data_IF_878299745125
#
_entry.id   IF_878299745125
#
_cell.length_a   1.000
_cell.length_b   1.000
_cell.length_c   1.000
_cell.angle_alpha   90.00
_cell.angle_beta   90.00
_cell.angle_gamma   90.00
#
_symmetry.space_group_name_H-M   'P 1'
#
loop_
_entity.id
_entity.type
_entity.pdbx_description
1 polymer ?
2 polymer ?
3 polymer ?
4 polymer ?
5 non-polymer ?
6 non-polymer ?
7 non-polymer ?
8 non-polymer ?
9 non-polymer ?
10 non-polymer ?
11 water ?
#
loop_
_entity_poly.entity_id
_entity_poly.type
_entity_poly.pdbx_seq_one_letter_code
_entity_poly.pdbx_strand_id
2 'polydeoxyribonucleotide' '(DC)(DG)(DG)(DC)(DC)(DT)(DA)(DC)(DG)' ?
3 'polydeoxyribonucleotide' '(DC)(DG)(DT)(DA)' ?
4 'polydeoxyribonucleotide' '(DG)(DC)(DC)(DG)' ?
#
# COMPACT_ATOMS: atom_id res chain seq x y z
N UNK A 11 5.16 16.97 -21.88
CA UNK A 11 5.10 15.55 -22.21
C UNK A 11 5.16 14.70 -20.93
N UNK A 12 4.31 13.69 -20.87
CA UNK A 12 4.09 12.91 -19.67
C UNK A 12 4.57 11.47 -19.89
N UNK A 13 5.60 11.00 -19.17
CA UNK A 13 6.06 9.63 -19.41
C UNK A 13 4.98 8.62 -19.03
N UNK A 14 5.08 7.43 -19.62
CA UNK A 14 4.00 6.45 -19.51
C UNK A 14 4.01 5.70 -18.18
N UNK A 15 5.17 5.49 -17.57
CA UNK A 15 5.25 4.76 -16.30
C UNK A 15 5.25 5.70 -15.11
N UNK A 16 4.57 5.28 -14.03
CA UNK A 16 4.52 6.17 -12.86
C UNK A 16 5.89 6.39 -12.22
N UNK A 17 6.79 5.43 -12.36
CA UNK A 17 8.12 5.58 -11.79
C UNK A 17 9.00 6.55 -12.57
N UNK A 18 8.51 7.11 -13.65
CA UNK A 18 9.26 8.05 -14.48
C UNK A 18 8.89 9.50 -14.22
N UNK A 19 8.00 9.76 -13.26
CA UNK A 19 7.51 11.11 -13.05
C UNK A 19 7.28 11.32 -11.57
N UNK A 20 7.56 12.50 -11.05
CA UNK A 20 7.24 12.78 -9.65
C UNK A 20 5.73 12.87 -9.46
N UNK A 21 5.25 12.23 -8.40
CA UNK A 21 3.85 12.35 -7.99
C UNK A 21 3.84 12.82 -6.54
N UNK A 22 3.52 14.07 -6.27
CA UNK A 22 3.53 14.55 -4.89
C UNK A 22 2.26 14.13 -4.15
N UNK A 23 2.26 14.36 -2.84
CA UNK A 23 1.12 13.94 -2.03
C UNK A 23 -0.09 14.84 -2.29
N UNK A 24 0.14 16.13 -2.38
CA UNK A 24 -0.91 17.09 -2.70
C UNK A 24 -0.85 17.42 -4.18
N UNK A 25 -1.99 17.25 -4.86
CA UNK A 25 -2.04 17.51 -6.30
C UNK A 25 -3.32 18.27 -6.61
N UNK A 26 -3.59 18.43 -7.90
CA UNK A 26 -4.52 19.44 -8.39
C UNK A 26 -5.75 18.88 -9.08
N UNK A 27 -5.99 17.57 -9.00
CA UNK A 27 -7.06 16.94 -9.76
C UNK A 27 -7.74 15.87 -8.95
N UNK A 28 -7.94 16.13 -7.65
CA UNK A 28 -8.41 15.09 -6.77
C UNK A 28 -9.81 14.60 -7.18
N UNK A 29 -10.67 15.51 -7.63
CA UNK A 29 -12.00 15.11 -8.05
C UNK A 29 -11.97 14.10 -9.17
N UNK A 30 -11.18 14.38 -10.21
CA UNK A 30 -11.11 13.45 -11.34
C UNK A 30 -10.42 12.14 -10.94
N UNK A 31 -9.34 12.23 -10.17
CA UNK A 31 -8.63 11.01 -9.81
C UNK A 31 -9.47 10.13 -8.90
N UNK A 32 -10.21 10.72 -7.95
CA UNK A 32 -11.06 9.93 -7.08
C UNK A 32 -12.11 9.17 -7.88
N UNK A 33 -12.67 9.80 -8.92
CA UNK A 33 -13.68 9.14 -9.74
C UNK A 33 -13.10 7.95 -10.49
N UNK A 34 -11.93 8.16 -11.11
CA UNK A 34 -11.29 7.05 -11.81
C UNK A 34 -10.89 5.93 -10.85
N UNK A 35 -10.54 6.28 -9.60
CA UNK A 35 -10.18 5.23 -8.66
C UNK A 35 -11.41 4.45 -8.17
N UNK A 36 -12.59 5.06 -8.19
CA UNK A 36 -13.81 4.31 -7.94
C UNK A 36 -14.00 3.23 -9.00
N UNK A 37 -13.86 3.63 -10.27
CA UNK A 37 -13.99 2.64 -11.36
C UNK A 37 -12.91 1.57 -11.26
N UNK A 38 -11.69 1.94 -10.86
CA UNK A 38 -10.64 0.94 -10.68
C UNK A 38 -11.04 -0.07 -9.61
N UNK A 39 -11.47 0.42 -8.45
CA UNK A 39 -11.90 -0.46 -7.36
C UNK A 39 -13.00 -1.39 -7.82
N UNK A 40 -14.02 -0.83 -8.48
CA UNK A 40 -15.13 -1.66 -8.97
C UNK A 40 -14.64 -2.70 -9.98
N UNK A 41 -13.69 -2.32 -10.84
CA UNK A 41 -13.15 -3.30 -11.77
C UNK A 41 -12.51 -4.47 -11.03
N UNK A 42 -11.76 -4.18 -9.97
CA UNK A 42 -11.20 -5.24 -9.16
C UNK A 42 -12.27 -6.12 -8.53
N UNK A 43 -13.36 -5.51 -8.06
CA UNK A 43 -14.44 -6.29 -7.46
C UNK A 43 -15.06 -7.25 -8.44
N UNK A 44 -15.02 -6.93 -9.74
CA UNK A 44 -15.54 -7.81 -10.76
C UNK A 44 -14.47 -8.69 -11.37
N UNK A 45 -13.26 -8.67 -10.82
CA UNK A 45 -12.21 -9.56 -11.25
C UNK A 45 -11.45 -9.13 -12.49
N UNK A 46 -11.55 -7.84 -12.86
CA UNK A 46 -10.85 -7.28 -14.03
C UNK A 46 -9.59 -6.54 -13.53
N UNK A 47 -8.51 -7.29 -13.32
CA UNK A 47 -7.29 -6.63 -12.84
C UNK A 47 -6.68 -5.74 -13.90
N UNK A 48 -6.92 -6.04 -15.18
CA UNK A 48 -6.40 -5.17 -16.24
C UNK A 48 -7.11 -3.83 -16.30
N UNK A 49 -8.44 -3.85 -16.23
CA UNK A 49 -9.18 -2.60 -16.17
C UNK A 49 -8.82 -1.81 -14.92
N UNK A 50 -8.66 -2.50 -13.79
CA UNK A 50 -8.26 -1.82 -12.57
C UNK A 50 -6.94 -1.09 -12.79
N UNK A 51 -5.98 -1.77 -13.41
CA UNK A 51 -4.68 -1.16 -13.61
C UNK A 51 -4.78 0.08 -14.49
N UNK A 52 -5.53 0.02 -15.58
CA UNK A 52 -5.64 1.19 -16.46
C UNK A 52 -6.26 2.36 -15.72
N UNK A 53 -7.36 2.11 -14.98
CA UNK A 53 -8.00 3.22 -14.28
C UNK A 53 -7.08 3.77 -13.20
N UNK A 54 -6.35 2.91 -12.48
CA UNK A 54 -5.37 3.36 -11.50
C UNK A 54 -4.28 4.21 -12.16
N UNK A 55 -3.78 3.76 -13.32
CA UNK A 55 -2.72 4.49 -14.01
C UNK A 55 -3.22 5.84 -14.49
N UNK A 56 -4.45 5.88 -15.02
CA UNK A 56 -4.98 7.14 -15.50
C UNK A 56 -5.18 8.12 -14.36
N UNK A 57 -5.72 7.66 -13.22
CA UNK A 57 -5.83 8.52 -12.06
C UNK A 57 -4.47 9.07 -11.67
N UNK A 58 -3.44 8.22 -11.69
CA UNK A 58 -2.12 8.64 -11.26
C UNK A 58 -1.54 9.68 -12.20
N UNK A 59 -1.82 9.57 -13.50
CA UNK A 59 -1.38 10.58 -14.45
C UNK A 59 -1.92 11.94 -14.06
N UNK A 60 -3.18 11.99 -13.64
CA UNK A 60 -3.76 13.26 -13.24
C UNK A 60 -3.09 13.81 -11.98
N UNK A 61 -2.66 12.92 -11.07
CA UNK A 61 -1.97 13.37 -9.87
C UNK A 61 -0.64 14.02 -10.20
N UNK A 62 -0.03 13.65 -11.32
CA UNK A 62 1.27 14.17 -11.67
C UNK A 62 1.20 15.46 -12.48
N UNK A 63 0.01 15.88 -12.92
CA UNK A 63 -0.09 17.11 -13.69
C UNK A 63 0.16 18.33 -12.80
N UNK A 64 0.72 19.40 -13.36
CA UNK A 64 1.05 20.58 -12.55
C UNK A 64 -0.15 21.46 -12.22
N UNK A 65 -1.29 21.27 -12.87
CA UNK A 65 -2.39 22.21 -12.76
C UNK A 65 -3.71 21.49 -12.87
N UNK A 66 -4.80 22.11 -12.47
CA UNK A 66 -6.13 21.51 -12.69
C UNK A 66 -6.44 21.34 -14.17
N UNK A 67 -7.01 20.19 -14.50
CA UNK A 67 -7.60 19.97 -15.81
C UNK A 67 -8.96 20.65 -15.83
N UNK A 68 -9.15 21.58 -16.76
CA UNK A 68 -10.42 22.27 -16.92
C UNK A 68 -11.11 22.00 -18.25
N UNK A 69 -10.42 21.43 -19.23
CA UNK A 69 -10.97 21.21 -20.56
C UNK A 69 -10.51 19.85 -21.07
N UNK A 70 -11.38 19.17 -21.80
CA UNK A 70 -11.01 17.84 -22.30
C UNK A 70 -9.78 17.92 -23.20
N UNK A 71 -9.56 19.09 -23.83
CA UNK A 71 -8.35 19.30 -24.64
C UNK A 71 -7.08 18.92 -23.89
N UNK A 72 -7.03 19.21 -22.59
CA UNK A 72 -5.81 19.03 -21.82
C UNK A 72 -5.45 17.57 -21.62
N UNK A 73 -6.31 16.64 -22.03
CA UNK A 73 -6.01 15.22 -21.94
C UNK A 73 -5.31 14.67 -23.17
N UNK A 74 -5.37 15.39 -24.28
CA UNK A 74 -4.83 14.85 -25.52
C UNK A 74 -3.38 14.43 -25.33
N UNK A 75 -3.08 13.21 -25.74
CA UNK A 75 -1.72 12.71 -25.69
C UNK A 75 -1.29 12.16 -24.35
N UNK A 76 -2.10 12.26 -23.29
CA UNK A 76 -1.68 11.71 -22.01
C UNK A 76 -1.73 10.19 -22.04
N UNK A 77 -0.75 9.51 -21.49
CA UNK A 77 -0.81 8.04 -21.44
C UNK A 77 -1.96 7.56 -20.56
N UNK A 78 -2.52 6.42 -20.97
CA UNK A 78 -3.56 5.67 -20.27
C UNK A 78 -4.93 6.35 -20.33
N UNK A 79 -5.08 7.39 -21.15
CA UNK A 79 -6.37 8.00 -21.41
C UNK A 79 -6.83 7.59 -22.81
N UNK A 80 -7.86 6.74 -22.84
CA UNK A 80 -8.52 6.37 -24.07
C UNK A 80 -9.97 6.78 -24.01
N UNK A 81 -10.81 6.08 -24.76
CA UNK A 81 -12.19 6.55 -24.88
C UNK A 81 -12.90 6.53 -23.52
N UNK A 82 -12.64 5.51 -22.69
CA UNK A 82 -13.45 5.35 -21.49
C UNK A 82 -13.06 6.35 -20.40
N UNK A 83 -11.77 6.45 -20.09
CA UNK A 83 -11.33 7.40 -19.07
C UNK A 83 -11.56 8.84 -19.51
N UNK A 84 -11.43 9.11 -20.81
CA UNK A 84 -11.68 10.47 -21.29
C UNK A 84 -13.15 10.85 -21.12
N UNK A 85 -14.07 9.91 -21.37
CA UNK A 85 -15.49 10.23 -21.21
C UNK A 85 -15.83 10.52 -19.75
N UNK A 86 -15.24 9.75 -18.83
CA UNK A 86 -15.44 10.01 -17.41
C UNK A 86 -15.03 11.44 -17.08
N UNK A 87 -13.86 11.86 -17.54
CA UNK A 87 -13.39 13.20 -17.25
C UNK A 87 -14.30 14.23 -17.92
N UNK A 88 -14.71 13.96 -19.16
CA UNK A 88 -15.54 14.93 -19.85
C UNK A 88 -16.87 15.13 -19.12
N UNK A 89 -17.49 14.06 -18.64
CA UNK A 89 -18.75 14.22 -17.90
C UNK A 89 -18.55 14.98 -16.61
N UNK A 90 -17.46 14.70 -15.88
CA UNK A 90 -17.20 15.45 -14.65
C UNK A 90 -16.94 16.92 -14.95
N UNK A 91 -16.26 17.22 -16.06
CA UNK A 91 -16.02 18.62 -16.42
C UNK A 91 -17.31 19.31 -16.82
N UNK A 92 -18.18 18.60 -17.55
CA UNK A 92 -19.39 19.22 -18.06
C UNK A 92 -20.49 19.32 -17.00
N UNK A 93 -20.65 18.27 -16.18
CA UNK A 93 -21.79 18.17 -15.29
C UNK A 93 -21.44 18.04 -13.82
N UNK A 94 -20.16 17.90 -13.47
CA UNK A 94 -19.78 17.70 -12.09
C UNK A 94 -20.01 16.30 -11.56
N UNK A 95 -20.60 15.41 -12.36
CA UNK A 95 -20.80 14.01 -11.97
C UNK A 95 -20.64 13.14 -13.21
N UNK A 96 -20.21 11.90 -12.98
CA UNK A 96 -20.18 10.90 -14.03
C UNK A 96 -21.22 9.84 -13.68
N UNK A 97 -22.18 9.64 -14.60
CA UNK A 97 -23.29 8.74 -14.29
C UNK A 97 -22.81 7.34 -13.93
N UNK A 98 -21.81 6.82 -14.66
CA UNK A 98 -21.31 5.48 -14.36
C UNK A 98 -20.75 5.41 -12.95
N UNK A 99 -19.95 6.42 -12.57
CA UNK A 99 -19.36 6.47 -11.24
C UNK A 99 -20.45 6.52 -10.18
N UNK A 100 -21.48 7.34 -10.40
CA UNK A 100 -22.54 7.45 -9.40
C UNK A 100 -23.32 6.13 -9.29
N UNK A 101 -23.61 5.51 -10.42
CA UNK A 101 -24.27 4.21 -10.40
C UNK A 101 -23.46 3.18 -9.63
N UNK A 102 -22.14 3.14 -9.85
CA UNK A 102 -21.28 2.22 -9.09
C UNK A 102 -21.32 2.57 -7.61
N UNK A 103 -21.03 3.84 -7.29
CA UNK A 103 -21.08 4.34 -5.92
C UNK A 103 -22.29 3.83 -5.14
N UNK A 104 -23.47 3.99 -5.72
CA UNK A 104 -24.72 3.75 -5.01
C UNK A 104 -25.12 2.28 -5.02
N UNK A 105 -24.37 1.41 -5.68
CA UNK A 105 -24.82 0.04 -5.85
C UNK A 105 -24.57 -0.78 -4.59
N UNK A 106 -25.49 -1.70 -4.30
CA UNK A 106 -25.34 -2.59 -3.16
C UNK A 106 -24.07 -3.43 -3.30
N UNK A 107 -23.79 -3.89 -4.52
CA UNK A 107 -22.60 -4.70 -4.76
C UNK A 107 -21.32 -3.94 -4.43
N UNK A 108 -21.19 -2.72 -4.95
CA UNK A 108 -19.99 -1.94 -4.66
C UNK A 108 -19.86 -1.68 -3.16
N UNK A 109 -20.95 -1.23 -2.53
CA UNK A 109 -20.86 -0.86 -1.13
C UNK A 109 -20.48 -2.04 -0.26
N UNK A 110 -21.05 -3.22 -0.53
CA UNK A 110 -20.77 -4.40 0.29
C UNK A 110 -19.37 -4.93 0.02
N UNK A 111 -18.96 -4.97 -1.24
CA UNK A 111 -17.61 -5.43 -1.55
C UNK A 111 -16.58 -4.52 -0.91
N UNK A 112 -16.83 -3.21 -0.90
CA UNK A 112 -15.91 -2.29 -0.23
C UNK A 112 -15.87 -2.57 1.27
N UNK A 113 -17.04 -2.78 1.86
CA UNK A 113 -17.12 -3.04 3.30
C UNK A 113 -16.38 -4.31 3.65
N UNK A 114 -16.58 -5.39 2.89
CA UNK A 114 -15.95 -6.65 3.22
C UNK A 114 -14.45 -6.63 2.92
N UNK A 115 -14.04 -6.09 1.78
CA UNK A 115 -12.62 -6.15 1.44
C UNK A 115 -11.78 -5.24 2.32
N UNK A 116 -12.40 -4.25 2.98
CA UNK A 116 -11.66 -3.42 3.93
C UNK A 116 -11.37 -4.15 5.24
N UNK A 117 -11.95 -5.33 5.46
CA UNK A 117 -11.60 -6.14 6.62
C UNK A 117 -10.22 -6.76 6.40
N UNK A 118 -9.38 -6.68 7.42
CA UNK A 118 -8.10 -7.38 7.43
C UNK A 118 -8.32 -8.89 7.33
N UNK A 119 -7.78 -9.51 6.29
CA UNK A 119 -7.96 -10.93 6.08
C UNK A 119 -8.99 -11.27 5.02
N UNK A 120 -9.69 -10.28 4.47
CA UNK A 120 -10.72 -10.50 3.46
C UNK A 120 -10.32 -9.80 2.17
N UNK A 121 -10.22 -10.57 1.07
CA UNK A 121 -10.00 -10.02 -0.24
C UNK A 121 -11.21 -10.16 -1.15
N UNK A 122 -11.00 -9.85 -2.42
CA UNK A 122 -12.10 -9.83 -3.38
C UNK A 122 -12.75 -11.20 -3.48
N UNK A 123 -11.95 -12.25 -3.64
CA UNK A 123 -12.54 -13.58 -3.83
C UNK A 123 -13.39 -13.98 -2.62
N UNK A 124 -12.91 -13.73 -1.41
CA UNK A 124 -13.69 -14.07 -0.22
C UNK A 124 -14.95 -13.22 -0.14
N UNK A 125 -14.81 -11.91 -0.35
CA UNK A 125 -15.95 -11.00 -0.25
C UNK A 125 -17.01 -11.37 -1.27
N UNK A 126 -16.59 -11.73 -2.48
CA UNK A 126 -17.53 -12.05 -3.54
C UNK A 126 -18.32 -13.30 -3.19
N UNK A 127 -17.66 -14.31 -2.61
CA UNK A 127 -18.38 -15.50 -2.20
C UNK A 127 -19.43 -15.16 -1.14
N UNK A 128 -19.04 -14.38 -0.13
CA UNK A 128 -19.98 -13.98 0.90
C UNK A 128 -21.14 -13.18 0.31
N UNK A 129 -20.84 -12.26 -0.60
CA UNK A 129 -21.90 -11.53 -1.29
C UNK A 129 -22.86 -12.49 -1.96
N UNK A 130 -22.32 -13.41 -2.77
CA UNK A 130 -23.17 -14.36 -3.47
C UNK A 130 -23.99 -15.20 -2.51
N UNK A 131 -23.51 -15.38 -1.28
CA UNK A 131 -24.25 -16.13 -0.28
C UNK A 131 -25.31 -15.29 0.43
N UNK A 132 -25.44 -14.02 0.10
CA UNK A 132 -26.46 -13.17 0.68
C UNK A 132 -26.01 -12.30 1.83
N UNK A 133 -24.75 -12.40 2.23
CA UNK A 133 -24.28 -11.61 3.36
C UNK A 133 -24.04 -10.18 2.91
N UNK A 134 -24.34 -9.23 3.80
CA UNK A 134 -24.26 -7.81 3.46
C UNK A 134 -23.65 -6.94 4.56
N UNK A 135 -23.65 -7.37 5.82
CA UNK A 135 -23.19 -6.52 6.90
C UNK A 135 -22.11 -7.24 7.69
N UNK A 136 -21.36 -6.44 8.46
CA UNK A 136 -20.40 -7.02 9.39
C UNK A 136 -21.09 -7.94 10.41
N UNK A 137 -22.30 -7.55 10.85
CA UNK A 137 -23.03 -8.42 11.78
C UNK A 137 -23.38 -9.75 11.15
N UNK A 138 -23.66 -9.77 9.84
CA UNK A 138 -23.90 -11.04 9.16
C UNK A 138 -22.70 -11.96 9.29
N UNK A 139 -21.49 -11.43 9.10
CA UNK A 139 -20.30 -12.27 9.23
C UNK A 139 -20.09 -12.73 10.66
N UNK A 140 -20.35 -11.85 11.63
CA UNK A 140 -20.21 -12.22 13.03
C UNK A 140 -21.16 -13.35 13.41
N UNK A 141 -22.34 -13.40 12.79
CA UNK A 141 -23.33 -14.43 13.10
C UNK A 141 -22.97 -15.80 12.53
N UNK A 142 -21.93 -15.91 11.70
CA UNK A 142 -21.48 -17.19 11.14
C UNK A 142 -19.98 -17.34 11.37
N UNK A 143 -19.55 -17.45 12.63
CA UNK A 143 -18.11 -17.37 12.92
C UNK A 143 -17.27 -18.49 12.32
N UNK A 144 -17.85 -19.66 12.04
CA UNK A 144 -17.03 -20.76 11.54
C UNK A 144 -16.59 -20.53 10.09
N UNK A 145 -17.21 -19.60 9.38
CA UNK A 145 -16.78 -19.25 8.03
C UNK A 145 -15.54 -18.35 8.01
N UNK A 146 -14.87 -18.16 9.15
CA UNK A 146 -13.82 -17.15 9.28
C UNK A 146 -12.49 -17.78 9.67
N UNK A 147 -11.43 -17.37 8.98
CA UNK A 147 -10.09 -17.70 9.41
C UNK A 147 -9.76 -16.96 10.70
N UNK A 148 -8.72 -17.43 11.38
CA UNK A 148 -8.17 -16.69 12.52
C UNK A 148 -7.86 -15.24 12.16
N UNK A 149 -7.22 -15.02 11.00
CA UNK A 149 -6.90 -13.65 10.58
C UNK A 149 -8.14 -12.80 10.42
N UNK A 150 -9.19 -13.38 9.82
CA UNK A 150 -10.43 -12.66 9.60
C UNK A 150 -11.17 -12.39 10.91
N UNK A 151 -11.06 -13.32 11.86
CA UNK A 151 -11.69 -13.09 13.16
C UNK A 151 -11.03 -11.89 13.86
N UNK A 152 -9.70 -11.80 13.79
CA UNK A 152 -9.00 -10.66 14.35
C UNK A 152 -9.39 -9.37 13.64
N UNK A 153 -9.43 -9.39 12.31
CA UNK A 153 -9.82 -8.20 11.57
C UNK A 153 -11.22 -7.75 11.93
N UNK A 154 -12.13 -8.70 12.11
CA UNK A 154 -13.51 -8.34 12.44
C UNK A 154 -13.63 -7.87 13.86
N UNK A 155 -12.88 -8.50 14.78
CA UNK A 155 -12.95 -8.12 16.19
C UNK A 155 -12.47 -6.70 16.40
N UNK A 156 -11.47 -6.27 15.64
CA UNK A 156 -10.87 -4.96 15.85
C UNK A 156 -11.24 -3.99 14.75
N UNK A 157 -12.33 -4.28 14.04
CA UNK A 157 -12.62 -3.53 12.82
C UNK A 157 -12.82 -2.05 13.12
N UNK A 158 -13.54 -1.74 14.20
CA UNK A 158 -13.79 -0.34 14.57
C UNK A 158 -12.51 0.44 14.72
N UNK A 159 -11.60 -0.06 15.55
CA UNK A 159 -10.32 0.60 15.76
C UNK A 159 -9.55 0.67 14.45
N UNK A 160 -9.52 -0.42 13.68
CA UNK A 160 -8.72 -0.43 12.45
C UNK A 160 -9.29 0.51 11.40
N UNK A 161 -10.52 0.97 11.59
CA UNK A 161 -11.11 1.95 10.68
C UNK A 161 -10.79 3.38 11.09
N UNK A 162 -10.14 3.57 12.24
CA UNK A 162 -9.73 4.89 12.72
C UNK A 162 -8.37 5.23 12.13
N UNK A 163 -8.22 6.37 11.45
CA UNK A 163 -6.90 6.69 10.88
C UNK A 163 -5.80 6.64 11.93
N UNK A 164 -4.68 6.05 11.54
CA UNK A 164 -3.47 6.10 12.35
C UNK A 164 -2.82 7.45 12.13
N UNK A 165 -2.47 8.14 13.22
CA UNK A 165 -1.85 9.47 13.17
C UNK A 165 -0.37 9.41 13.50
N UNK A 166 0.32 10.53 13.28
CA UNK A 166 1.76 10.58 13.50
C UNK A 166 2.11 10.32 14.96
N UNK A 167 1.29 10.86 15.87
CA UNK A 167 1.45 10.57 17.29
C UNK A 167 1.54 9.06 17.53
N UNK A 168 0.64 8.30 16.90
CA UNK A 168 0.64 6.85 17.06
C UNK A 168 1.91 6.23 16.49
N UNK A 169 2.34 6.73 15.33
CA UNK A 169 3.55 6.22 14.70
C UNK A 169 4.73 6.36 15.64
N UNK A 170 4.87 7.54 16.26
CA UNK A 170 6.03 7.81 17.10
C UNK A 170 6.01 6.92 18.33
N UNK A 171 4.84 6.72 18.93
CA UNK A 171 4.73 5.83 20.07
C UNK A 171 5.08 4.41 19.67
N UNK A 172 4.55 3.97 18.51
CA UNK A 172 4.81 2.60 18.06
C UNK A 172 6.27 2.40 17.73
N UNK A 173 6.90 3.37 17.08
CA UNK A 173 8.30 3.19 16.73
C UNK A 173 9.14 3.02 17.98
N UNK A 174 8.78 3.74 19.06
CA UNK A 174 9.52 3.63 20.31
C UNK A 174 9.41 2.22 20.88
N UNK A 175 8.21 1.65 20.91
CA UNK A 175 8.10 0.33 21.51
C UNK A 175 8.72 -0.73 20.62
N UNK A 176 8.66 -0.54 19.29
CA UNK A 176 9.31 -1.49 18.40
C UNK A 176 10.84 -1.39 18.53
N UNK A 177 11.37 -0.16 18.62
CA UNK A 177 12.81 0.00 18.80
C UNK A 177 13.26 -0.63 20.12
N UNK A 178 12.44 -0.52 21.16
CA UNK A 178 12.80 -1.10 22.44
C UNK A 178 12.86 -2.62 22.35
N UNK A 179 11.89 -3.24 21.70
CA UNK A 179 11.89 -4.69 21.57
C UNK A 179 13.01 -5.15 20.66
N UNK A 180 13.26 -4.42 19.57
CA UNK A 180 14.33 -4.78 18.65
C UNK A 180 15.67 -4.70 19.37
N UNK A 181 15.91 -3.62 20.11
CA UNK A 181 17.17 -3.48 20.83
C UNK A 181 17.38 -4.52 21.91
N UNK A 182 16.29 -5.02 22.50
CA UNK A 182 16.42 -6.10 23.47
C UNK A 182 16.71 -7.43 22.78
N UNK A 183 16.19 -7.60 21.56
CA UNK A 183 16.40 -8.84 20.83
C UNK A 183 17.78 -8.93 20.20
N UNK A 184 18.36 -7.81 19.78
CA UNK A 184 19.62 -7.85 19.04
C UNK A 184 20.27 -6.47 19.08
N UNK A 185 21.32 -6.27 19.88
CA UNK A 185 21.97 -4.96 19.93
C UNK A 185 22.47 -4.56 18.56
N UNK A 186 22.32 -3.27 18.26
CA UNK A 186 22.76 -2.73 17.00
C UNK A 186 21.75 -2.81 15.89
N UNK A 187 20.63 -3.51 16.11
CA UNK A 187 19.61 -3.62 15.07
C UNK A 187 18.85 -2.30 15.00
N UNK A 188 18.36 -1.99 13.81
CA UNK A 188 17.74 -0.71 13.55
C UNK A 188 16.32 -0.90 13.05
N UNK A 189 15.54 0.18 13.20
CA UNK A 189 14.14 0.22 12.82
C UNK A 189 13.93 1.45 11.94
N UNK A 190 13.41 1.24 10.73
CA UNK A 190 13.16 2.31 9.77
C UNK A 190 11.67 2.34 9.45
N UNK A 191 11.07 3.52 9.64
CA UNK A 191 9.70 3.75 9.21
C UNK A 191 9.59 3.74 7.70
N UNK A 192 8.67 2.94 7.17
CA UNK A 192 8.45 2.91 5.72
C UNK A 192 6.99 3.20 5.39
N UNK A 193 6.47 2.63 4.31
CA UNK A 193 5.08 2.86 3.95
C UNK A 193 4.76 4.34 3.72
N UNK A 194 3.46 4.64 3.81
CA UNK A 194 2.98 5.97 3.46
C UNK A 194 3.52 7.08 4.33
N UNK A 195 3.79 6.80 5.60
CA UNK A 195 4.35 7.84 6.45
C UNK A 195 5.73 8.26 5.97
N UNK A 196 6.54 7.32 5.47
CA UNK A 196 7.82 7.72 4.89
C UNK A 196 7.63 8.60 3.65
N UNK A 197 6.54 8.41 2.90
CA UNK A 197 6.20 9.25 1.76
C UNK A 197 5.60 10.60 2.15
N UNK A 198 5.45 10.87 3.45
CA UNK A 198 4.95 12.14 3.93
C UNK A 198 3.50 12.16 4.30
N UNK A 199 2.80 11.03 4.24
CA UNK A 199 1.40 11.01 4.62
C UNK A 199 1.25 11.37 6.09
N UNK A 200 0.13 12.05 6.38
CA UNK A 200 -0.25 12.45 7.74
C UNK A 200 -1.03 11.37 8.47
N UNK A 201 -1.58 10.40 7.73
CA UNK A 201 -2.46 9.39 8.27
C UNK A 201 -2.17 8.09 7.52
N UNK A 202 -2.66 6.99 8.07
CA UNK A 202 -2.50 5.71 7.41
C UNK A 202 -3.48 4.72 7.98
N UNK A 203 -3.61 3.58 7.30
CA UNK A 203 -4.38 2.46 7.82
C UNK A 203 -3.53 1.54 8.70
N UNK A 204 -2.22 1.71 8.68
CA UNK A 204 -1.29 0.90 9.46
C UNK A 204 0.02 1.67 9.59
N UNK A 205 0.98 1.07 10.26
CA UNK A 205 2.35 1.56 10.33
C UNK A 205 3.26 0.44 9.87
N UNK A 206 4.23 0.77 9.02
CA UNK A 206 5.11 -0.18 8.37
C UNK A 206 6.54 0.07 8.84
N UNK A 207 7.23 -0.97 9.32
CA UNK A 207 8.59 -0.85 9.80
C UNK A 207 9.50 -1.89 9.15
N UNK A 208 10.71 -1.47 8.82
CA UNK A 208 11.74 -2.33 8.25
C UNK A 208 12.91 -2.40 9.23
N UNK A 209 13.33 -3.63 9.55
CA UNK A 209 14.29 -3.90 10.61
C UNK A 209 15.49 -4.59 9.99
N UNK A 210 16.69 -4.15 10.36
CA UNK A 210 17.90 -4.81 9.85
C UNK A 210 19.01 -4.69 10.90
N UNK A 211 20.19 -5.18 10.54
CA UNK A 211 21.37 -5.08 11.38
C UNK A 211 22.57 -4.84 10.46
N UNK A 212 23.51 -3.99 10.84
CA UNK A 212 24.61 -3.67 9.90
C UNK A 212 25.51 -4.84 9.57
N UNK A 213 25.54 -5.90 10.38
CA UNK A 213 26.41 -7.06 10.12
C UNK A 213 25.58 -8.17 9.46
N UNK A 214 25.82 -8.39 8.17
CA UNK A 214 25.09 -9.39 7.40
C UNK A 214 25.00 -10.71 8.17
N UNK A 215 23.79 -11.23 8.29
CA UNK A 215 23.55 -12.50 8.93
C UNK A 215 23.14 -12.42 10.39
N UNK A 216 23.46 -11.31 11.08
CA UNK A 216 23.12 -11.20 12.49
C UNK A 216 21.60 -11.15 12.69
N UNK A 217 20.86 -10.74 11.68
CA UNK A 217 19.42 -10.58 11.76
C UNK A 217 18.67 -11.90 11.61
N UNK A 218 19.37 -13.01 11.35
CA UNK A 218 18.70 -14.30 11.27
C UNK A 218 18.00 -14.60 12.58
N UNK A 219 16.73 -14.99 12.49
CA UNK A 219 15.94 -15.35 13.65
C UNK A 219 15.43 -14.18 14.46
N UNK A 220 15.56 -12.95 13.94
CA UNK A 220 15.23 -11.78 14.73
C UNK A 220 13.73 -11.61 14.93
N UNK A 221 12.92 -11.86 13.92
CA UNK A 221 11.54 -11.41 14.06
C UNK A 221 10.80 -12.22 15.12
N UNK A 222 10.97 -13.55 15.22
CA UNK A 222 10.35 -14.26 16.35
C UNK A 222 10.78 -13.72 17.70
N UNK A 223 12.06 -13.35 17.86
CA UNK A 223 12.52 -12.80 19.13
C UNK A 223 11.83 -11.48 19.44
N UNK A 224 11.68 -10.62 18.42
CA UNK A 224 11.02 -9.34 18.61
C UNK A 224 9.56 -9.56 18.98
N UNK A 225 8.89 -10.48 18.27
CA UNK A 225 7.48 -10.74 18.52
C UNK A 225 7.26 -11.27 19.94
N UNK A 226 8.12 -12.19 20.39
CA UNK A 226 7.99 -12.71 21.75
C UNK A 226 8.11 -11.59 22.76
N UNK A 227 9.04 -10.66 22.55
CA UNK A 227 9.25 -9.57 23.49
C UNK A 227 8.07 -8.60 23.46
N UNK A 228 7.51 -8.34 22.29
CA UNK A 228 6.32 -7.49 22.24
C UNK A 228 5.14 -8.17 22.93
N UNK A 229 4.97 -9.47 22.67
CA UNK A 229 3.84 -10.17 23.25
C UNK A 229 3.94 -10.22 24.76
N UNK A 230 5.16 -10.28 25.31
CA UNK A 230 5.33 -10.31 26.75
C UNK A 230 5.08 -8.97 27.41
N UNK A 231 5.19 -7.88 26.67
CA UNK A 231 4.80 -6.58 27.22
C UNK A 231 3.31 -6.30 26.99
N UNK A 232 2.54 -7.30 26.55
CA UNK A 232 1.13 -7.14 26.33
C UNK A 232 0.76 -6.31 25.11
N UNK A 233 1.67 -6.16 24.14
CA UNK A 233 1.48 -5.22 23.05
C UNK A 233 0.85 -5.87 21.81
N UNK A 234 0.67 -7.18 21.77
CA UNK A 234 0.24 -7.89 20.56
C UNK A 234 -1.17 -8.44 20.75
N UNK A 235 -2.08 -8.08 19.85
CA UNK A 235 -3.42 -8.65 19.82
C UNK A 235 -3.56 -9.78 18.81
N UNK A 236 -2.83 -9.70 17.70
CA UNK A 236 -2.86 -10.72 16.68
C UNK A 236 -1.50 -10.78 15.99
N UNK A 237 -1.01 -11.98 15.73
CA UNK A 237 0.11 -12.09 14.82
C UNK A 237 0.15 -13.49 14.20
N UNK A 238 1.04 -13.64 13.22
CA UNK A 238 1.24 -14.88 12.49
C UNK A 238 0.02 -15.25 11.66
N UNK A 258 10.05 -20.20 11.31
CA UNK A 258 10.88 -19.11 10.79
C UNK A 258 10.05 -18.13 10.00
N UNK A 259 10.21 -16.83 10.26
CA UNK A 259 9.52 -15.85 9.43
C UNK A 259 10.27 -14.53 9.44
N UNK A 260 10.03 -13.74 8.38
CA UNK A 260 10.67 -12.44 8.22
C UNK A 260 9.68 -11.32 7.99
N UNK A 261 8.38 -11.59 7.85
CA UNK A 261 7.34 -10.57 7.76
C UNK A 261 6.25 -10.96 8.72
N UNK A 262 5.72 -9.97 9.44
CA UNK A 262 4.57 -10.20 10.29
C UNK A 262 3.58 -9.07 10.10
N UNK A 263 2.35 -9.42 9.79
CA UNK A 263 1.25 -8.47 9.67
C UNK A 263 0.45 -8.58 10.95
N UNK A 264 0.71 -7.64 11.87
CA UNK A 264 0.27 -7.71 13.26
C UNK A 264 -0.88 -6.75 13.51
N UNK A 265 -1.53 -6.95 14.66
CA UNK A 265 -2.36 -5.94 15.30
C UNK A 265 -1.81 -5.72 16.69
N UNK A 266 -1.40 -4.48 16.98
CA UNK A 266 -0.86 -4.10 18.28
C UNK A 266 -1.94 -3.54 19.19
N UNK A 267 -1.76 -3.75 20.49
CA UNK A 267 -2.55 -3.07 21.52
C UNK A 267 -1.76 -1.84 21.93
N UNK A 268 -2.08 -0.71 21.30
CA UNK A 268 -1.37 0.55 21.54
C UNK A 268 -1.97 1.28 22.74
N UNK A 269 -1.21 1.52 23.80
CA UNK A 269 -1.75 2.28 24.94
C UNK A 269 -2.16 3.68 24.52
N UNK A 270 -3.27 4.14 25.07
CA UNK A 270 -3.76 5.51 24.94
C UNK A 270 -3.98 6.02 26.35
N UNK A 271 -4.21 7.33 26.51
CA UNK A 271 -4.51 7.86 27.85
C UNK A 271 -5.66 7.11 28.50
N UNK A 272 -5.36 6.35 29.56
CA UNK A 272 -6.37 5.60 30.27
C UNK A 272 -6.95 4.40 29.54
N UNK A 273 -6.41 4.02 28.38
CA UNK A 273 -7.04 2.92 27.65
C UNK A 273 -6.07 2.43 26.58
N UNK A 274 -6.62 1.96 25.45
CA UNK A 274 -5.82 1.41 24.37
C UNK A 274 -6.65 1.32 23.10
N UNK A 275 -5.97 1.23 21.97
CA UNK A 275 -6.65 0.99 20.70
C UNK A 275 -5.80 0.05 19.84
N UNK A 276 -6.49 -0.75 19.04
CA UNK A 276 -5.83 -1.67 18.13
C UNK A 276 -5.30 -0.91 16.92
N UNK A 277 -4.06 -1.24 16.52
CA UNK A 277 -3.42 -0.62 15.36
C UNK A 277 -2.75 -1.72 14.57
N UNK A 278 -2.96 -1.70 13.25
CA UNK A 278 -2.24 -2.58 12.34
C UNK A 278 -0.79 -2.13 12.21
N UNK A 279 0.12 -3.08 12.35
CA UNK A 279 1.55 -2.82 12.23
C UNK A 279 2.15 -3.92 11.37
N UNK A 280 2.93 -3.52 10.38
CA UNK A 280 3.66 -4.47 9.54
C UNK A 280 5.12 -4.40 9.93
N UNK A 281 5.70 -5.56 10.22
CA UNK A 281 7.11 -5.67 10.58
C UNK A 281 7.81 -6.55 9.56
N UNK A 282 8.93 -6.09 9.02
CA UNK A 282 9.70 -6.89 8.09
C UNK A 282 11.18 -6.79 8.46
N UNK A 283 11.85 -7.94 8.46
CA UNK A 283 13.29 -8.03 8.71
C UNK A 283 13.98 -8.34 7.40
N UNK A 284 15.06 -7.63 7.11
CA UNK A 284 15.85 -7.88 5.91
C UNK A 284 17.32 -7.86 6.27
N UNK A 285 18.15 -8.69 5.64
CA UNK A 285 19.60 -8.55 5.79
C UNK A 285 20.05 -7.24 5.14
N UNK A 286 21.13 -6.69 5.67
CA UNK A 286 21.53 -5.34 5.23
C UNK A 286 21.85 -5.32 3.74
N UNK A 287 22.33 -6.44 3.18
CA UNK A 287 22.56 -6.51 1.74
C UNK A 287 21.28 -6.24 0.94
N UNK A 288 20.12 -6.59 1.50
CA UNK A 288 18.85 -6.37 0.81
C UNK A 288 18.16 -5.09 1.27
N UNK A 289 18.70 -4.37 2.25
CA UNK A 289 17.97 -3.27 2.86
C UNK A 289 17.52 -2.21 1.85
N UNK A 290 18.33 -1.78 0.88
CA UNK A 290 17.84 -0.76 -0.06
C UNK A 290 16.68 -1.25 -0.90
N UNK A 291 16.68 -2.55 -1.23
CA UNK A 291 15.58 -3.10 -2.02
C UNK A 291 14.33 -3.23 -1.19
N UNK A 292 14.47 -3.64 0.08
CA UNK A 292 13.31 -3.71 0.95
C UNK A 292 12.76 -2.33 1.24
N UNK A 293 13.64 -1.35 1.46
CA UNK A 293 13.20 0.00 1.75
C UNK A 293 12.43 0.58 0.57
N UNK A 294 12.94 0.36 -0.64
CA UNK A 294 12.25 0.84 -1.83
C UNK A 294 10.89 0.16 -1.98
N UNK A 295 10.85 -1.16 -1.83
CA UNK A 295 9.61 -1.89 -1.99
C UNK A 295 8.56 -1.48 -0.97
N UNK A 296 8.93 -1.48 0.31
CA UNK A 296 7.96 -1.22 1.36
C UNK A 296 7.58 0.25 1.48
N UNK A 297 8.33 1.16 0.86
CA UNK A 297 7.95 2.57 0.90
C UNK A 297 6.86 2.91 -0.11
N UNK A 298 6.67 2.10 -1.14
CA UNK A 298 5.52 2.29 -2.01
C UNK A 298 5.67 3.52 -2.88
N UNK A 299 4.55 4.10 -3.32
CA UNK A 299 3.21 3.56 -3.17
C UNK A 299 3.06 2.20 -3.85
N UNK A 300 1.95 1.53 -3.61
CA UNK A 300 1.80 0.21 -4.20
C UNK A 300 1.76 0.30 -5.73
N UNK A 301 1.11 1.32 -6.26
CA UNK A 301 1.12 1.49 -7.71
C UNK A 301 2.51 1.87 -8.23
N UNK A 302 3.20 2.75 -7.49
CA UNK A 302 4.56 3.12 -7.89
C UNK A 302 5.43 1.88 -8.02
N UNK A 303 5.31 0.95 -7.06
CA UNK A 303 6.21 -0.20 -7.06
C UNK A 303 5.85 -1.20 -8.15
N UNK A 304 4.56 -1.45 -8.39
CA UNK A 304 4.21 -2.31 -9.52
C UNK A 304 4.72 -1.71 -10.83
N UNK A 305 4.56 -0.39 -10.99
CA UNK A 305 5.06 0.27 -12.19
C UNK A 305 6.58 0.18 -12.32
N UNK A 306 7.29 0.34 -11.20
CA UNK A 306 8.74 0.25 -11.22
C UNK A 306 9.20 -1.16 -11.59
N UNK A 307 8.54 -2.18 -11.04
CA UNK A 307 8.89 -3.56 -11.37
C UNK A 307 8.53 -3.89 -12.81
N UNK A 308 7.40 -3.36 -13.31
CA UNK A 308 7.06 -3.52 -14.73
C UNK A 308 8.11 -2.85 -15.60
N UNK A 309 8.48 -1.61 -15.27
CA UNK A 309 9.50 -0.90 -16.03
C UNK A 309 10.80 -1.69 -16.07
N UNK A 310 11.25 -2.17 -14.91
CA UNK A 310 12.50 -2.90 -14.81
C UNK A 310 12.52 -4.09 -15.76
N UNK A 311 11.46 -4.88 -15.74
CA UNK A 311 11.42 -6.11 -16.54
C UNK A 311 11.19 -5.79 -18.02
N UNK A 312 10.22 -4.94 -18.32
CA UNK A 312 9.83 -4.73 -19.72
C UNK A 312 10.77 -3.77 -20.45
N UNK A 313 11.29 -2.76 -19.76
CA UNK A 313 12.17 -1.81 -20.43
C UNK A 313 13.65 -2.12 -20.25
N UNK A 314 14.07 -2.74 -19.15
CA UNK A 314 15.49 -3.00 -18.93
C UNK A 314 15.85 -4.48 -18.87
N UNK A 315 14.89 -5.38 -18.91
CA UNK A 315 15.20 -6.79 -18.87
C UNK A 315 15.73 -7.28 -17.54
N UNK A 316 15.46 -6.54 -16.46
CA UNK A 316 15.94 -6.89 -15.13
C UNK A 316 14.75 -7.16 -14.23
N UNK A 317 14.92 -8.07 -13.28
CA UNK A 317 13.82 -8.50 -12.41
C UNK A 317 13.99 -7.90 -11.03
N UNK A 318 13.04 -7.06 -10.63
CA UNK A 318 13.10 -6.32 -9.38
C UNK A 318 12.11 -6.88 -8.37
N UNK A 319 12.56 -7.08 -7.13
CA UNK A 319 11.64 -7.32 -6.03
C UNK A 319 12.21 -6.66 -4.77
N UNK A 320 11.63 -6.99 -3.62
CA UNK A 320 12.09 -6.34 -2.40
C UNK A 320 13.34 -7.00 -1.83
N UNK A 321 13.87 -8.00 -2.51
CA UNK A 321 15.12 -8.65 -2.14
C UNK A 321 16.29 -8.21 -3.00
N UNK A 322 16.07 -7.75 -4.22
CA UNK A 322 17.19 -7.46 -5.09
C UNK A 322 16.76 -7.16 -6.51
N UNK A 323 17.76 -7.02 -7.37
CA UNK A 323 17.56 -6.70 -8.78
C UNK A 323 18.44 -7.65 -9.59
N UNK A 324 17.80 -8.54 -10.34
CA UNK A 324 18.43 -9.70 -10.94
C UNK A 324 18.59 -9.52 -12.45
N UNK A 325 19.79 -9.76 -12.95
CA UNK A 325 20.02 -9.82 -14.38
C UNK A 325 19.90 -11.28 -14.83
N UNK A 326 18.82 -11.65 -15.53
CA UNK A 326 18.60 -13.07 -15.84
C UNK A 326 19.57 -13.63 -16.83
N UNK A 327 20.26 -12.79 -17.60
CA UNK A 327 21.19 -13.29 -18.61
C UNK A 327 22.56 -13.58 -18.00
N UNK A 328 23.08 -12.69 -17.16
CA UNK A 328 24.33 -12.96 -16.47
C UNK A 328 24.13 -13.74 -15.18
N UNK A 329 22.89 -13.90 -14.72
CA UNK A 329 22.61 -14.67 -13.51
C UNK A 329 23.27 -14.01 -12.28
N UNK A 330 23.16 -12.69 -12.18
CA UNK A 330 23.81 -11.92 -11.13
C UNK A 330 22.84 -10.92 -10.53
N UNK A 331 23.12 -10.57 -9.28
CA UNK A 331 22.34 -9.59 -8.53
C UNK A 331 23.12 -8.29 -8.42
N UNK A 332 22.41 -7.18 -8.63
CA UNK A 332 23.02 -5.87 -8.52
C UNK A 332 23.25 -5.51 -7.05
N UNK A 333 24.47 -5.17 -6.71
CA UNK A 333 24.78 -4.77 -5.34
C UNK A 333 24.45 -3.28 -5.18
N UNK A 334 23.49 -2.97 -4.31
CA UNK A 334 23.04 -1.62 -4.08
C UNK A 334 23.34 -1.22 -2.64
N UNK A 335 23.80 0.00 -2.46
CA UNK A 335 23.98 0.58 -1.13
C UNK A 335 22.87 1.55 -0.76
N UNK A 336 22.05 1.95 -1.72
CA UNK A 336 21.04 2.99 -1.49
C UNK A 336 19.93 2.84 -2.52
N UNK A 337 18.78 3.43 -2.22
CA UNK A 337 17.73 3.52 -3.23
C UNK A 337 18.23 4.24 -4.48
N UNK A 338 18.98 5.33 -4.30
CA UNK A 338 19.55 6.05 -5.45
C UNK A 338 20.29 5.11 -6.39
N UNK A 339 21.06 4.16 -5.84
CA UNK A 339 21.79 3.20 -6.68
C UNK A 339 20.82 2.40 -7.54
N UNK A 340 19.67 2.02 -6.98
CA UNK A 340 18.72 1.21 -7.73
C UNK A 340 18.13 2.02 -8.88
N UNK A 341 17.67 3.24 -8.60
CA UNK A 341 17.15 4.08 -9.67
C UNK A 341 18.20 4.23 -10.78
N UNK A 342 19.45 4.45 -10.39
CA UNK A 342 20.50 4.67 -11.38
C UNK A 342 20.72 3.44 -12.24
N UNK A 343 20.74 2.26 -11.62
CA UNK A 343 20.95 1.05 -12.40
C UNK A 343 19.83 0.82 -13.40
N UNK A 344 18.64 1.33 -13.11
CA UNK A 344 17.47 1.22 -13.97
C UNK A 344 17.37 2.38 -14.97
N UNK A 345 18.32 3.32 -14.95
CA UNK A 345 18.27 4.44 -15.86
C UNK A 345 17.20 5.47 -15.57
N UNK A 346 16.74 5.56 -14.33
CA UNK A 346 15.69 6.47 -13.92
C UNK A 346 16.24 7.61 -13.09
N UNK A 347 15.73 8.82 -13.33
CA UNK A 347 15.95 9.93 -12.39
C UNK A 347 15.50 9.52 -11.00
N UNK A 348 16.32 9.78 -9.98
CA UNK A 348 15.93 9.44 -8.62
C UNK A 348 14.72 10.24 -8.19
N UNK A 349 13.81 9.60 -7.46
CA UNK A 349 12.64 10.26 -6.89
C UNK A 349 12.65 10.04 -5.37
N UNK A 350 12.62 11.09 -4.56
CA UNK A 350 12.54 10.88 -3.11
C UNK A 350 11.18 10.29 -2.76
N UNK A 351 11.06 9.71 -1.56
CA UNK A 351 9.80 9.03 -1.20
C UNK A 351 8.57 9.90 -1.34
N UNK A 352 8.70 11.19 -1.07
CA UNK A 352 7.54 12.08 -1.12
C UNK A 352 7.09 12.35 -2.56
N UNK A 353 7.84 11.91 -3.56
CA UNK A 353 7.42 12.01 -4.95
C UNK A 353 7.05 10.65 -5.54
N UNK A 354 6.83 9.65 -4.69
CA UNK A 354 6.42 8.31 -5.11
C UNK A 354 4.95 8.04 -4.79
N UNK A 355 4.16 9.11 -4.66
CA UNK A 355 2.76 8.97 -4.27
C UNK A 355 1.86 8.74 -5.46
N UNK A 356 2.26 7.79 -6.32
CA UNK A 356 1.50 7.48 -7.52
C UNK A 356 0.18 6.83 -7.17
X LIG E 1 1.35 -2.12 5.50
X LIG F 1 1.08 1.45 5.42
X LIG G 1 1.56 21.11 -7.42
X LIG H 1 -15.66 1.30 -22.14
X LIG I 1 -23.07 15.74 -21.44
X LIG J 1 13.70 -13.52 2.18
X LIG K 1 -8.89 -6.91 3.22
X LIG L 1 0.63 -0.30 2.74
X LIG L 1 0.92 -0.22 4.23
X LIG L 1 -0.29 -1.40 2.25
X LIG L 1 1.94 -0.29 2.00
X LIG L 1 0.00 1.11 2.26
X LIG L 1 0.58 2.58 2.49
X LIG L 1 1.22 3.04 1.21
X LIG L 1 1.45 2.58 3.71
X LIG L 1 -0.82 3.37 2.69
X LIG L 1 -1.78 3.27 3.99
X LIG L 1 -2.00 4.71 4.38
X LIG L 1 -1.13 2.32 4.98
X LIG L 1 -3.11 2.58 3.42
X LIG L 1 -3.56 2.78 2.07
X LIG L 1 -4.05 1.47 1.44
X LIG L 1 -4.42 0.50 2.46
X LIG L 1 -5.30 1.60 0.52
X LIG L 1 -4.91 1.53 -0.83
X LIG L 1 -6.29 0.48 0.92
X LIG L 1 -6.37 -0.61 -0.02
X LIG L 1 -5.71 -0.03 2.22
X LIG L 1 -6.62 0.42 3.27
X LIG L 1 -6.85 1.72 3.61
X LIG L 1 -7.72 1.81 4.57
X LIG L 1 -8.07 0.50 4.86
X LIG L 1 -8.96 -0.03 5.83
X LIG L 1 -9.66 0.57 6.64
X LIG L 1 -9.00 -1.42 5.77
X LIG L 1 -8.27 -2.19 4.89
X LIG L 1 -8.42 -3.52 4.98
X LIG L 1 -7.42 -1.71 4.00
X LIG L 1 -7.38 -0.36 4.05
X LIG L 1 -6.32 2.64 3.09
X LIG M 1 7.68 -8.18 -2.22
X LIG M 1 6.72 -7.31 -2.76
X LIG M 1 8.73 -8.55 -3.27
X LIG M 1 9.73 -9.35 -2.66
X LIG N 1 18.51 5.60 1.15
X LIG N 1 18.69 4.34 0.59
X LIG N 1 18.14 6.54 0.02
X LIG N 1 16.79 6.91 0.05
X LIG O 1 -4.15 13.02 4.51
X LIG O 1 -2.57 12.20 4.13
X LIG O 1 -2.44 11.04 5.01
X LIG O 1 -2.58 11.74 2.74
X LIG O 1 -1.48 13.13 4.35
X LIG P 1 -6.08 2.61 -8.09
X LIG Q 1 -7.24 -9.45 -25.23
X LIG R 1 -10.30 -5.69 -21.72
#
# INVERSE_FOLDING_TARGET
GSAAAPLSPAWMPAYACQRPTPLTHHNTGLSEALEILAEAAGFEGSEGRLLTFCRAASVLKALPSPVTTLSQLQGLPHFGEHSSRVVQELLEHGVCEEVERVRRSERYQTMKLFTQIFGVGVKTADRWYREGLRTLDDLREQPQKLTQQQKAGLQHHQDLSTPVLRSDVDALQQVVEEAVGQALPGATVTLTGGFRRGKLQGHDVDFLITHPKEGQEAGLLPRVMCRLQDQGLILYHQHQHSCCESPTRLAQQSHMDAFERSFCIFRLPQPGSWKAVRVDLVVAPVSQFPFALLGWTGSKLFQRELRRFSRKEKGLWLNSHGLFDPEQKTFFQAASEEDIFRHLGLEYLPPEQRNA
MN MN
MN MN
MN MN
MN MN
MN MN
MN MN
NA NA
8GT PG O1G O2G O3G O3B PB O1B O2B O3A PA O1A O2A O5' C5' C4' O4' C3' O3' C2' O2' C1' N9 C8 N7 C5 C6 O6 N1 C2 N2 N3 C4 O8
EDO C1 O1 C2 O2
EDO C1 O1 C2 O2
EPE C10 S O1S O2S O3S
DTT S1
MN MN
MN MN
#
